data_IF_396487537145
#
_entry.id   IF_396487537145
#
_cell.length_a   1.000
_cell.length_b   1.000
_cell.length_c   1.000
_cell.angle_alpha   90.00
_cell.angle_beta   90.00
_cell.angle_gamma   90.00
#
_symmetry.space_group_name_H-M   'P 1'
#
loop_
_entity.id
_entity.type
_entity.pdbx_description
1 polymer ?
#
# COMPACT_ATOMS: atom_id res chain seq x y z
N UNK A 1 39.81 46.53 -45.63
CA UNK A 1 40.50 45.65 -45.59
C UNK A 1 39.23 44.72 -44.40
N UNK A 2 38.98 43.52 -44.28
CA UNK A 2 37.60 43.27 -43.93
C UNK A 2 37.15 42.50 -42.71
N UNK A 3 35.83 43.13 -42.50
CA UNK A 3 35.73 42.70 -41.34
C UNK A 3 35.12 41.23 -41.43
N UNK A 4 35.67 40.27 -40.05
CA UNK A 4 35.05 39.39 -39.64
C UNK A 4 33.76 38.69 -39.21
N UNK A 5 32.83 38.61 -39.44
CA UNK A 5 31.49 37.91 -38.70
C UNK A 5 32.01 36.53 -38.13
N UNK A 6 32.18 36.23 -37.28
CA UNK A 6 31.79 35.00 -36.78
C UNK A 6 30.63 33.75 -37.00
N UNK A 7 30.52 32.63 -37.22
CA UNK A 7 30.57 31.56 -37.88
C UNK A 7 29.14 30.83 -36.47
N UNK A 8 28.23 30.57 -37.35
CA UNK A 8 26.83 30.00 -35.93
C UNK A 8 27.47 28.86 -35.86
N UNK A 9 27.32 28.56 -34.44
CA UNK A 9 27.02 27.34 -33.57
C UNK A 9 26.19 26.18 -33.93
N UNK A 10 26.66 25.20 -34.72
CA UNK A 10 25.54 23.93 -34.40
C UNK A 10 25.52 23.29 -33.11
N UNK A 11 24.40 24.02 -33.00
CA UNK A 11 23.50 22.64 -31.77
C UNK A 11 23.72 21.35 -32.17
N UNK A 12 24.51 20.53 -31.79
CA UNK A 12 24.08 18.77 -31.89
C UNK A 12 23.45 18.97 -30.64
N UNK A 13 21.64 18.12 -31.15
CA UNK A 13 21.17 17.01 -30.99
C UNK A 13 20.84 16.64 -29.52
N UNK A 14 20.32 17.26 -28.87
CA UNK A 14 19.57 16.45 -27.43
C UNK A 14 19.34 14.83 -28.26
N UNK A 15 20.40 13.49 -27.54
CA UNK A 15 19.74 12.15 -27.14
C UNK A 15 18.73 11.97 -27.05
N UNK A 16 17.51 12.33 -27.84
CA UNK A 16 16.21 11.29 -27.20
C UNK A 16 17.16 10.23 -26.53
N UNK A 17 16.77 9.55 -25.63
CA UNK A 17 17.13 8.10 -25.20
C UNK A 17 15.71 7.66 -25.50
N UNK A 18 15.32 6.79 -26.17
CA UNK A 18 13.65 6.08 -26.49
C UNK A 18 13.88 5.40 -24.77
N UNK A 19 12.96 5.32 -24.01
CA UNK A 19 12.42 4.93 -22.97
C UNK A 19 12.51 3.78 -23.21
N UNK A 20 13.02 2.81 -22.03
CA UNK A 20 13.55 1.02 -22.03
C UNK A 20 11.76 0.52 -22.11
N UNK A 21 11.79 0.10 -23.61
CA UNK A 21 10.57 -0.70 -23.84
C UNK A 21 10.14 -1.66 -22.87
N UNK A 22 10.15 -1.59 -21.67
CA UNK A 22 9.64 -2.62 -20.49
C UNK A 22 8.40 -3.52 -21.49
N UNK A 23 8.68 -4.30 -21.81
CA UNK A 23 7.78 -5.37 -22.61
C UNK A 23 6.71 -6.10 -21.15
N UNK A 24 5.70 -5.52 -20.41
CA UNK A 24 5.10 -6.24 -19.94
C UNK A 24 5.31 -7.84 -19.51
N UNK A 25 6.16 -8.26 -18.82
CA UNK A 25 6.55 -9.76 -18.35
C UNK A 25 4.69 -10.23 -18.34
N UNK A 26 4.22 -11.04 -19.16
CA UNK A 26 2.93 -11.59 -19.00
C UNK A 26 2.25 -12.16 -17.50
N UNK A 27 1.33 -11.28 -17.09
CA UNK A 27 0.64 -11.96 -15.96
C UNK A 27 0.18 -13.34 -16.00
N UNK A 28 0.30 -13.96 -15.01
CA UNK A 28 -0.28 -15.23 -14.92
C UNK A 28 -1.72 -14.96 -14.80
N UNK A 29 -3.10 -15.58 -15.70
CA UNK A 29 -4.26 -15.18 -15.40
C UNK A 29 -3.99 -15.80 -13.63
N UNK A 30 -5.75 -15.49 -13.11
CA UNK A 30 -5.80 -16.02 -12.07
C UNK A 30 -5.97 -17.62 -12.15
N UNK A 31 -5.31 -18.47 -11.08
CA UNK A 31 -5.75 -19.91 -10.86
C UNK A 31 -6.65 -20.07 -10.62
N UNK A 32 -7.19 -21.26 -10.32
CA UNK A 32 -8.57 -21.59 -9.52
C UNK A 32 -7.87 -21.93 -8.16
N UNK A 33 -6.53 -22.37 -7.94
CA UNK A 33 -5.99 -22.31 -6.30
C UNK A 33 -5.24 -20.90 -6.36
N UNK A 34 -6.04 -19.70 -5.06
CA UNK A 34 -4.33 -18.89 -4.39
C UNK A 34 -3.26 -19.33 -4.35
N UNK A 35 -2.36 -19.27 -4.75
CA UNK A 35 -1.46 -19.32 -4.33
C UNK A 35 -0.98 -18.95 -2.96
N UNK A 36 -0.79 -19.56 -1.89
CA UNK A 36 -0.98 -18.72 -0.25
C UNK A 36 0.48 -19.20 -0.21
N UNK A 37 1.37 -19.45 -0.73
CA UNK A 37 2.56 -19.15 -0.13
C UNK A 37 3.96 -17.86 -0.46
N UNK A 38 4.93 -17.49 0.15
CA UNK A 38 5.74 -16.83 -0.27
C UNK A 38 5.43 -15.28 -0.39
N UNK A 39 6.16 -14.16 -0.80
CA UNK A 39 5.21 -12.80 -0.76
C UNK A 39 4.46 -12.48 -1.13
N UNK A 40 3.14 -12.88 -0.75
CA UNK A 40 2.09 -12.47 -0.78
C UNK A 40 1.39 -11.37 -0.30
N UNK A 41 0.32 -10.27 -0.87
CA UNK A 41 -0.03 -8.95 -0.60
C UNK A 41 -1.50 -9.48 0.97
N UNK A 42 -1.21 -8.05 1.44
CA UNK A 42 -2.38 -8.65 2.45
C UNK A 42 -4.03 -9.45 1.66
N UNK A 43 -3.96 -8.75 0.50
CA UNK A 43 -5.76 -9.06 0.28
C UNK A 43 -5.19 -10.83 -0.63
N UNK A 44 -4.24 -10.86 -0.97
CA UNK A 44 -3.61 -12.35 -1.62
C UNK A 44 -4.07 -13.44 -0.48
N UNK A 45 -3.15 -12.65 0.85
CA UNK A 45 -3.80 -13.51 2.21
C UNK A 45 -4.72 -14.13 2.93
N UNK A 46 -6.11 -12.68 2.44
CA UNK A 46 -7.20 -12.70 2.68
C UNK A 46 -8.33 -13.71 2.26
N UNK A 47 -7.64 -13.80 0.79
CA UNK A 47 -8.27 -14.90 -0.08
C UNK A 47 -7.88 -15.88 0.24
N UNK A 48 -6.27 -16.15 0.61
CA UNK A 48 -6.22 -17.65 1.13
C UNK A 48 -6.74 -18.29 2.52
N UNK A 49 -6.94 -17.56 3.23
CA UNK A 49 -7.35 -17.52 5.22
C UNK A 49 -8.92 -17.58 5.02
N UNK A 50 -9.58 -16.55 4.20
CA UNK A 50 -11.29 -16.59 4.27
C UNK A 50 -11.65 -17.44 3.24
N UNK A 51 -12.49 -18.83 3.79
CA UNK A 51 -13.15 -19.65 2.12
C UNK A 51 -14.12 -19.02 1.55
N UNK A 52 -15.13 -18.05 1.93
CA UNK A 52 -15.76 -17.00 1.12
C UNK A 52 -15.20 -16.42 0.18
N UNK A 53 -14.24 -15.74 0.54
CA UNK A 53 -13.20 -15.22 -0.80
C UNK A 53 -12.19 -16.34 -1.65
N UNK A 54 -12.12 -16.88 -1.28
CA UNK A 54 -11.60 -18.45 -1.75
C UNK A 54 -12.83 -19.09 -2.91
N UNK A 55 -13.99 -19.12 -2.59
CA UNK A 55 -14.65 -19.43 -3.47
C UNK A 55 -15.21 -18.64 -4.55
N UNK A 56 -15.05 -16.84 -4.30
CA UNK A 56 -15.43 -16.05 -4.99
C UNK A 56 -14.09 -15.97 -6.17
N UNK A 57 -12.93 -15.90 -5.49
CA UNK A 57 -11.79 -16.39 -6.29
C UNK A 57 -11.83 -17.40 -7.79
N UNK A 58 -12.05 -18.40 -6.82
CA UNK A 58 -12.40 -19.49 -7.61
C UNK A 58 -13.43 -19.93 -9.00
N UNK A 59 -14.92 -18.78 -8.88
CA UNK A 59 -15.71 -18.65 -9.24
C UNK A 59 -14.99 -17.76 -10.56
N UNK A 60 -14.47 -16.61 -10.39
CA UNK A 60 -14.38 -16.04 -11.26
C UNK A 60 -13.21 -16.38 -11.67
N UNK A 61 -11.92 -16.95 -11.57
CA UNK A 61 -10.99 -17.62 -12.18
C UNK A 61 -11.69 -18.87 -13.16
N UNK A 62 -12.57 -19.17 -13.08
CA UNK A 62 -13.71 -20.31 -14.10
C UNK A 62 -14.28 -19.65 -14.70
N UNK A 63 -14.93 -18.81 -14.59
CA UNK A 63 -15.58 -17.90 -15.37
C UNK A 63 -14.97 -17.12 -16.69
N UNK A 64 -13.66 -16.65 -16.20
CA UNK A 64 -12.46 -15.76 -17.06
C UNK A 64 -11.92 -17.22 -18.08
N UNK A 65 -11.16 -18.17 -17.25
CA UNK A 65 -11.34 -19.58 -17.99
C UNK A 65 -12.21 -19.75 -19.22
N UNK A 66 -13.01 -20.16 -19.07
CA UNK A 66 -14.12 -19.98 -19.87
C UNK A 66 -14.50 -19.01 -20.90
N UNK A 67 -14.33 -18.00 -20.56
CA UNK A 67 -14.48 -16.30 -21.36
C UNK A 67 -13.38 -16.75 -22.51
N UNK A 68 -12.38 -17.34 -22.05
CA UNK A 68 -11.08 -16.86 -22.65
C UNK A 68 -11.09 -17.86 -23.82
N UNK A 69 -11.47 -19.41 -23.70
CA UNK A 69 -11.84 -20.29 -24.38
C UNK A 69 -12.24 -19.77 -25.89
N UNK A 70 -13.16 -18.67 -26.00
CA UNK A 70 -13.82 -18.61 -27.06
C UNK A 70 -13.75 -17.32 -27.72
N UNK A 71 -12.75 -16.32 -26.72
CA UNK A 71 -12.22 -14.96 -26.88
C UNK A 71 -11.60 -14.68 -28.35
N UNK A 72 -12.23 -13.44 -29.37
CA UNK A 72 -11.11 -12.90 -30.23
C UNK A 72 -10.13 -12.34 -29.46
N UNK A 73 -8.81 -12.08 -30.33
CA UNK A 73 -8.11 -11.10 -30.20
C UNK A 73 -8.48 -9.81 -29.00
N UNK A 74 -9.32 -9.32 -29.55
CA UNK A 74 -9.53 -8.05 -29.25
C UNK A 74 -10.37 -8.22 -27.39
N UNK A 75 -11.52 -9.07 -27.47
CA UNK A 75 -12.30 -9.78 -26.36
C UNK A 75 -10.97 -10.10 -25.22
N UNK A 76 -9.99 -10.81 -25.92
CA UNK A 76 -9.23 -11.27 -24.87
C UNK A 76 -8.24 -9.94 -24.58
N UNK A 77 -7.70 -9.02 -25.05
CA UNK A 77 -7.12 -7.80 -24.20
C UNK A 77 -8.06 -7.17 -23.46
N UNK A 78 -9.33 -7.08 -23.41
CA UNK A 78 -10.65 -6.76 -23.10
C UNK A 78 -10.40 -7.35 -21.64
N UNK A 79 -10.05 -9.00 -21.59
CA UNK A 79 -10.30 -9.81 -20.10
C UNK A 79 -8.97 -9.42 -19.46
N UNK A 80 -7.65 -9.41 -19.87
CA UNK A 80 -6.59 -8.65 -19.86
C UNK A 80 -6.53 -7.34 -19.16
N UNK A 81 -6.71 -6.40 -19.62
CA UNK A 81 -7.01 -5.39 -18.78
C UNK A 81 -8.09 -5.52 -17.61
N UNK A 82 -8.79 -5.74 -17.78
CA UNK A 82 -9.83 -6.63 -16.12
C UNK A 82 -8.82 -7.04 -15.23
N UNK A 83 -7.93 -8.16 -15.40
CA UNK A 83 -7.18 -8.98 -14.72
C UNK A 83 -6.15 -7.49 -14.03
N UNK A 84 -5.74 -6.77 -14.69
CA UNK A 84 -4.73 -5.70 -14.37
C UNK A 84 -5.66 -5.19 -13.16
N UNK A 85 -6.87 -4.54 -13.69
CA UNK A 85 -7.54 -3.54 -12.93
C UNK A 85 -7.68 -4.70 -11.86
N UNK A 86 -8.48 -5.51 -11.93
CA UNK A 86 -8.40 -6.68 -10.61
C UNK A 86 -7.77 -6.36 -9.17
N UNK A 87 -6.61 -6.92 -9.88
CA UNK A 87 -5.18 -7.29 -9.05
C UNK A 87 -4.82 -5.89 -8.25
N UNK A 88 -5.02 -4.74 -8.85
CA UNK A 88 -4.45 -3.40 -8.21
C UNK A 88 -6.09 -3.15 -7.42
N UNK A 89 -7.06 -3.13 -7.77
CA UNK A 89 -8.09 -3.18 -6.56
C UNK A 89 -8.04 -3.96 -5.41
N UNK A 90 -7.66 -5.32 -5.70
CA UNK A 90 -7.49 -6.58 -4.77
C UNK A 90 -6.25 -5.55 -3.82
N UNK A 91 -5.44 -5.53 -4.22
CA UNK A 91 -4.50 -5.49 -3.63
C UNK A 91 -4.28 -4.16 -2.59
N UNK A 92 -5.40 -2.82 -3.03
CA UNK A 92 -5.35 -2.26 -1.88
C UNK A 92 -6.06 -2.30 -1.27
N UNK A 93 -6.97 -3.16 -0.47
CA UNK A 93 -7.98 -3.54 0.28
C UNK A 93 -7.33 -4.15 1.39
N UNK A 94 -7.75 -3.75 2.63
CA UNK A 94 -6.99 -4.17 3.89
C UNK A 94 -8.13 -4.73 4.52
N UNK A 95 -9.13 -5.30 4.12
CA UNK A 95 -9.94 -6.05 4.95
C UNK A 95 -11.35 -7.17 3.94
N UNK A 96 -11.96 -8.16 4.40
CA UNK A 96 -12.69 -8.99 4.08
C UNK A 96 -13.81 -8.49 2.80
N UNK A 97 -14.26 -7.30 3.62
CA UNK A 97 -15.05 -6.38 2.79
C UNK A 97 -15.28 -6.10 1.53
N UNK A 98 -13.71 -5.10 1.72
CA UNK A 98 -13.18 -4.94 0.64
C UNK A 98 -13.56 -5.38 -0.92
N UNK A 99 -12.36 -6.46 -0.32
CA UNK A 99 -12.10 -7.54 -1.52
C UNK A 99 -13.00 -8.51 -2.10
N UNK A 100 -14.17 -8.70 -1.42
CA UNK A 100 -15.39 -9.87 -1.10
C UNK A 100 -16.02 -8.13 -2.71
N UNK A 101 -15.93 -6.92 -2.60
CA UNK A 101 -17.06 -6.31 -3.30
C UNK A 101 -16.04 -5.88 -4.34
N UNK A 102 -14.56 -5.92 -4.49
CA UNK A 102 -13.38 -5.91 -5.48
C UNK A 102 -13.76 -7.05 -6.83
N UNK A 103 -14.00 -8.84 -6.04
CA UNK A 103 -14.53 -9.48 -6.83
C UNK A 103 -15.78 -9.56 -7.29
N UNK A 104 -16.87 -9.56 -6.63
CA UNK A 104 -18.05 -9.20 -7.13
C UNK A 104 -18.48 -8.12 -8.28
N UNK A 105 -17.80 -7.12 -8.32
CA UNK A 105 -17.88 -6.30 -9.78
C UNK A 105 -16.75 -6.70 -11.08
N UNK A 106 -16.59 -7.29 -11.02
CA UNK A 106 -15.85 -8.65 -12.48
C UNK A 106 -16.68 -9.69 -12.60
N UNK A 107 -17.59 -10.50 -11.45
CA UNK A 107 -18.45 -11.45 -11.26
C UNK A 107 -19.73 -11.29 -11.76
N UNK A 108 -20.29 -11.86 -13.39
CA UNK A 108 -21.84 -11.23 -13.41
C UNK A 108 -21.84 -10.05 -14.15
N UNK A 109 -21.29 -9.79 -14.75
CA UNK A 109 -21.14 -7.93 -15.65
C UNK A 109 -20.50 -7.35 -16.23
N UNK A 110 -20.51 -7.08 -17.33
CA UNK A 110 -19.73 -5.97 -18.35
C UNK A 110 -18.95 -5.52 -17.12
N UNK A 111 -17.73 -5.16 -17.70
CA UNK A 111 -16.81 -4.72 -16.63
C UNK A 111 -17.24 -3.30 -16.79
N UNK A 112 -16.65 -2.42 -15.46
CA UNK A 112 -16.80 -1.14 -15.64
C UNK A 112 -15.64 -0.74 -16.64
N UNK A 113 -16.40 -0.26 -17.27
CA UNK A 113 -15.68 0.52 -18.83
C UNK A 113 -14.78 1.06 -17.83
N UNK A 114 -13.13 0.98 -18.27
CA UNK A 114 -11.76 1.50 -17.19
C UNK A 114 -11.78 3.22 -18.15
N UNK A 115 -12.62 4.16 -17.35
CA UNK A 115 -12.84 5.02 -17.34
C UNK A 115 -11.13 5.51 -17.22
N UNK A 116 -10.55 6.16 -18.06
CA UNK A 116 -8.65 6.59 -17.72
C UNK A 116 -9.24 7.67 -16.76
N UNK A 117 -8.29 6.79 -15.08
CA UNK A 117 -8.73 7.77 -14.42
C UNK A 117 -8.38 9.02 -14.58
N UNK A 118 -9.05 9.96 -14.02
CA UNK A 118 -9.06 11.19 -14.49
C UNK A 118 -7.56 11.58 -13.93
N UNK A 119 -6.67 12.24 -14.66
CA UNK A 119 -5.43 12.50 -14.39
C UNK A 119 -5.68 12.82 -12.63
N UNK A 120 -5.39 12.19 -11.53
CA UNK A 120 -5.39 13.43 -10.46
C UNK A 120 -4.96 14.32 -10.24
N UNK A 121 -5.64 15.51 -9.94
CA UNK A 121 -5.00 16.82 -10.56
C UNK A 121 -3.66 16.83 -9.06
N UNK A 122 -2.70 17.16 -10.26
CA UNK A 122 -1.17 17.53 -9.79
C UNK A 122 -1.89 18.40 -8.31
N UNK A 123 -1.82 18.24 -6.87
CA UNK A 123 -1.53 18.88 -5.89
C UNK A 123 -1.72 19.91 -6.41
N UNK A 124 -2.13 21.37 -6.47
CA UNK A 124 -1.77 22.60 -6.65
C UNK A 124 -0.70 22.96 -5.41
N UNK A 125 0.51 23.77 -5.54
CA UNK A 125 1.47 24.35 -4.90
C UNK A 125 0.96 25.03 -3.51
N UNK A 126 0.59 24.14 -2.28
CA UNK A 126 -0.07 24.62 -1.56
C UNK A 126 0.80 25.84 -1.13
N UNK A 127 0.05 27.09 -0.84
CA UNK A 127 0.70 28.00 -0.34
C UNK A 127 1.36 27.50 1.44
N UNK A 128 2.59 27.71 1.04
CA UNK A 128 3.27 27.72 2.51
C UNK A 128 2.10 28.16 3.48
N UNK A 129 1.95 27.27 4.53
CA UNK A 129 1.50 27.90 5.09
C UNK A 129 1.98 29.53 6.38
N UNK A 130 0.50 30.15 6.24
CA UNK A 130 0.76 31.48 6.79
C UNK A 130 1.50 31.11 8.51
N UNK A 131 3.01 31.31 8.35
CA UNK A 131 3.53 31.08 9.98
C UNK A 131 2.72 31.91 10.56
N UNK A 132 1.45 31.24 11.65
CA UNK A 132 0.86 32.11 12.44
C UNK A 132 2.07 32.71 13.24
N UNK A 133 2.04 34.11 14.08
CA UNK A 133 3.10 34.70 15.19
C UNK A 133 2.70 33.57 16.25
N UNK A 134 3.44 32.98 16.92
CA UNK A 134 3.35 32.01 18.06
C UNK A 134 3.91 33.43 19.12
N UNK A 135 2.80 33.75 19.26
CA UNK A 135 3.06 34.77 21.14
C UNK A 135 3.21 34.08 21.97
N UNK A 136 4.31 34.06 22.35
CA UNK A 136 4.58 33.18 23.89
C UNK A 136 3.85 33.87 25.03
N UNK A 137 2.60 33.20 25.06
CA UNK A 137 1.53 33.54 26.70
C UNK A 137 2.88 33.41 27.93
N UNK A 138 2.64 34.58 28.60
CA UNK A 138 3.43 35.48 29.74
C UNK A 138 2.54 34.72 31.17
N UNK A 139 2.65 34.02 31.88
CA UNK A 139 2.11 33.91 33.07
C UNK A 139 1.10 33.39 33.67
N UNK A 140 1.38 32.00 33.94
CA UNK A 140 0.07 31.17 34.31
C UNK A 140 0.71 30.48 35.16
N UNK A 141 -0.27 30.01 36.49
CA UNK A 141 0.56 29.51 37.79
C UNK A 141 0.71 27.75 37.68
N UNK A 142 1.26 27.12 37.76
CA UNK A 142 1.27 25.71 38.21
C UNK A 142 -0.10 24.95 38.27
N UNK A 143 -0.19 24.06 37.00
CA UNK A 143 -1.62 23.65 36.74
C UNK A 143 -0.97 22.33 36.80
N UNK A 144 -1.79 21.01 37.37
CA UNK A 144 -1.08 19.63 37.19
C UNK A 144 -1.06 19.18 36.05
N UNK A 145 -0.09 18.46 35.57
CA UNK A 145 0.13 16.93 34.78
C UNK A 145 -0.15 17.43 33.17
N UNK A 146 0.26 17.63 32.36
CA UNK A 146 0.33 16.84 31.44
C UNK A 146 0.94 15.12 31.85
N UNK A 147 0.16 14.24 31.09
CA UNK A 147 0.42 12.77 31.52
C UNK A 147 1.84 12.75 30.73
N UNK A 148 2.95 12.29 31.67
CA UNK A 148 4.57 12.35 31.08
C UNK A 148 4.30 10.82 29.61
N UNK A 149 4.42 11.00 28.38
CA UNK A 149 4.70 10.03 27.24
C UNK A 149 5.12 8.84 27.84
N UNK A 150 4.36 8.32 28.87
CA UNK A 150 4.67 6.82 29.51
C UNK A 150 4.12 6.70 30.49
N UNK A 151 2.89 6.15 30.47
CA UNK A 151 1.66 5.69 31.28
C UNK A 151 1.11 4.47 31.17
N UNK A 152 1.72 3.57 29.79
CA UNK A 152 1.79 2.25 30.18
C UNK A 152 3.44 1.88 31.02
N UNK A 153 3.08 1.20 31.62
CA UNK A 153 4.05 1.17 33.29
C UNK A 153 5.22 0.51 32.29
N UNK A 154 5.77 0.22 30.94
CA UNK A 154 6.84 -0.32 30.79
C UNK A 154 8.20 -0.01 30.30
N UNK A 155 8.95 0.82 31.45
CA UNK A 155 10.05 0.94 30.73
C UNK A 155 10.43 2.46 30.15
N UNK A 156 11.92 2.72 29.79
CA UNK A 156 12.52 3.23 28.90
C UNK A 156 11.60 3.01 27.61
N UNK A 157 11.90 3.90 26.74
CA UNK A 157 11.27 4.14 25.06
C UNK A 157 12.30 2.90 24.13
N UNK A 158 11.32 2.52 23.53
CA UNK A 158 12.38 1.51 22.68
C UNK A 158 13.84 1.55 22.02
N UNK A 159 13.44 2.94 21.75
CA UNK A 159 14.75 4.11 20.88
C UNK A 159 16.09 4.02 22.11
N UNK A 160 15.01 4.31 23.61
CA UNK A 160 16.66 4.04 24.58
C UNK A 160 17.06 2.73 25.00
N UNK A 161 16.04 1.35 24.74
CA UNK A 161 16.76 0.23 25.33
C UNK A 161 17.24 -0.43 24.15
N UNK A 162 16.87 -0.19 22.94
CA UNK A 162 17.31 -1.35 21.42
C UNK A 162 17.84 -0.65 20.42
N UNK A 163 17.80 1.32 20.72
CA UNK A 163 18.44 1.70 19.61
C UNK A 163 16.97 2.37 18.32
N UNK A 164 17.87 3.37 17.77
CA UNK A 164 16.48 3.59 16.67
C UNK A 164 15.94 3.13 15.56
N UNK A 165 17.25 2.30 14.88
CA UNK A 165 16.87 1.12 14.09
C UNK A 165 15.60 0.06 14.50
N UNK A 166 16.08 -0.73 15.57
CA UNK A 166 15.04 -1.70 16.32
C UNK A 166 13.48 -1.22 16.32
N UNK A 167 13.73 -0.50 17.09
CA UNK A 167 12.44 0.60 17.91
C UNK A 167 11.69 1.43 16.66
N UNK A 168 12.35 1.69 15.60
CA UNK A 168 11.20 1.81 14.23
C UNK A 168 10.85 0.72 13.75
N UNK A 169 11.52 -0.55 13.64
CA UNK A 169 11.27 -1.87 12.79
C UNK A 169 10.36 -2.81 13.98
N UNK A 170 10.21 -2.39 14.41
CA UNK A 170 9.30 -2.86 15.36
C UNK A 170 8.56 -2.04 15.50
N UNK A 171 8.09 -0.93 15.48
CA UNK A 171 6.76 -0.16 15.37
C UNK A 171 6.10 0.01 13.95
N UNK A 172 7.01 -0.05 13.26
CA UNK A 172 6.32 -0.09 11.67
C UNK A 172 5.63 -2.25 11.65
N UNK A 173 6.49 -2.87 12.60
CA UNK A 173 5.62 -4.14 12.48
C UNK A 173 4.01 -4.19 12.85
N UNK A 174 4.30 -3.03 14.51
CA UNK A 174 3.27 -3.04 15.02
C UNK A 174 1.73 -2.36 14.05
N UNK A 175 2.45 -1.02 13.60
CA UNK A 175 1.34 -0.26 12.68
C UNK A 175 0.68 -0.92 11.43
N UNK A 176 1.53 -2.09 11.09
CA UNK A 176 1.21 -3.05 10.08
C UNK A 176 0.16 -3.86 10.43
N UNK A 177 0.27 -4.83 11.81
CA UNK A 177 -0.47 -5.73 12.14
C UNK A 177 -1.78 -4.69 13.28
N UNK A 178 -1.69 -3.69 13.42
CA UNK A 178 -2.83 -2.59 14.14
C UNK A 178 -2.86 -1.66 12.95
N UNK A 179 -3.18 -1.55 11.99
CA UNK A 179 -3.55 -0.69 11.25
C UNK A 179 -4.41 0.59 11.99
N UNK A 180 -5.72 0.15 12.69
CA UNK A 180 -6.91 0.90 13.45
C UNK A 180 -6.02 1.66 15.00
N UNK A 181 -5.13 1.37 15.39
CA UNK A 181 -4.76 1.67 16.63
C UNK A 181 -2.99 1.67 16.17
N UNK A 182 -2.99 3.23 15.06
CA UNK A 182 -1.79 3.86 14.97
C UNK A 182 -1.19 4.42 15.88
N UNK A 183 -2.02 4.93 16.87
CA UNK A 183 -1.37 5.80 17.84
C UNK A 183 -0.53 4.94 18.77
N UNK A 184 -0.98 3.76 19.14
CA UNK A 184 -0.19 2.23 19.86
C UNK A 184 0.85 2.43 19.30
N UNK A 185 1.44 2.37 18.24
CA UNK A 185 2.62 1.67 17.68
C UNK A 185 3.80 2.83 16.73
N UNK A 186 4.48 4.02 17.87
CA UNK A 186 5.21 4.42 17.84
C UNK A 186 6.59 4.42 18.21
N UNK A 187 7.84 4.04 17.91
CA UNK A 187 8.77 3.92 18.23
C UNK A 187 9.41 4.81 19.82
N UNK A 188 8.65 5.51 20.67
CA UNK A 188 8.63 6.01 21.44
C UNK A 188 7.78 5.46 22.52
N UNK A 189 7.17 4.23 22.22
CA UNK A 189 6.71 3.54 23.19
C UNK A 189 7.79 2.60 23.52
N UNK A 190 7.81 1.92 24.73
CA UNK A 190 8.49 1.02 25.19
C UNK A 190 8.44 -0.12 24.23
N UNK A 191 9.72 -1.05 24.00
CA UNK A 191 9.71 -2.09 23.01
C UNK A 191 8.83 -3.22 23.99
N UNK A 192 8.59 -3.29 24.97
CA UNK A 192 7.81 -4.43 25.63
C UNK A 192 5.87 -3.83 24.85
N UNK A 193 5.66 -2.57 25.08
CA UNK A 193 4.67 -2.38 25.17
C UNK A 193 3.86 -2.26 23.17
N UNK A 194 5.08 -2.67 22.36
CA UNK A 194 4.81 -2.98 21.13
C UNK A 194 5.08 -4.31 20.82
N UNK A 195 5.84 -4.98 21.41
CA UNK A 195 5.92 -6.48 21.40
C UNK A 195 4.46 -7.23 21.47
N UNK A 196 3.73 -6.98 22.53
CA UNK A 196 2.65 -6.82 22.85
C UNK A 196 1.80 -6.74 22.06
N UNK A 197 1.87 -5.25 21.40
CA UNK A 197 0.70 -4.91 20.80
C UNK A 197 0.55 -6.11 19.33
N UNK A 198 2.09 -6.21 18.92
CA UNK A 198 2.31 -7.22 17.49
C UNK A 198 1.78 -8.33 18.20
N UNK A 199 2.28 -9.31 19.28
CA UNK A 199 1.49 -10.71 19.73
C UNK A 199 -0.20 -10.30 19.41
N UNK A 200 -0.91 -9.45 20.41
CA UNK A 200 -2.38 -8.85 20.08
C UNK A 200 -2.84 -8.70 18.74
N UNK A 201 -2.44 -8.08 18.34
CA UNK A 201 -2.26 -7.95 16.51
C UNK A 201 -2.53 -9.17 15.98
N UNK A 202 -1.22 -10.02 16.11
CA UNK A 202 -1.01 -11.09 15.46
C UNK A 202 -2.11 -12.50 15.80
N UNK A 203 -2.89 -12.37 16.84
CA UNK A 203 -3.66 -13.29 17.67
C UNK A 203 -4.79 -12.93 16.87
N UNK A 204 -5.48 -11.85 16.57
CA UNK A 204 -6.51 -11.19 15.92
C UNK A 204 -6.25 -12.10 14.63
N UNK A 205 -7.15 -13.02 14.19
CA UNK A 205 -7.54 -14.34 13.41
C UNK A 205 -7.43 -13.74 12.09
N UNK A 206 -7.23 -12.51 11.60
CA UNK A 206 -6.84 -11.93 10.19
C UNK A 206 -6.32 -11.42 9.90
N UNK A 207 -4.42 -11.61 10.57
CA UNK A 207 -3.53 -11.20 10.35
C UNK A 207 -2.46 -12.19 9.80
N UNK A 208 -1.71 -11.41 8.61
CA UNK A 208 -0.84 -12.21 8.00
C UNK A 208 0.47 -12.84 8.79
N UNK A 209 0.56 -14.17 8.89
CA UNK A 209 1.38 -14.54 9.65
C UNK A 209 2.92 -13.98 9.06
N UNK A 210 3.46 -13.88 8.44
CA UNK A 210 4.52 -13.54 7.81
C UNK A 210 5.24 -12.62 8.54
N UNK A 211 4.25 -11.94 9.29
CA UNK A 211 4.31 -10.37 10.02
C UNK A 211 5.03 -10.46 11.42
N UNK A 212 4.61 -11.81 11.99
CA UNK A 212 4.05 -12.44 13.42
C UNK A 212 4.86 -13.45 13.59
N UNK A 213 6.15 -13.45 14.48
CA UNK A 213 7.25 -13.64 15.00
C UNK A 213 6.17 -14.94 15.53
N UNK A 214 7.26 -16.33 14.51
CA UNK A 214 6.75 -17.49 14.90
C UNK A 214 7.18 -17.72 16.30
N UNK A 215 6.51 -18.08 17.27
CA UNK A 215 6.71 -18.00 18.73
C UNK A 215 6.79 -19.61 18.57
#
# INVERSE_FOLDING_TARGET
>A
MLGGCPAPRDITNNSIQPLPTTTPTPIPWLSLDPVCTGSITRAEWLVCDNPQLNALHRRLAQQWATARQYASDEKYGVLEDQLYALLSERDQCQDVLCVATAYRRYLDGPPPVVRPTPNKPKPKPGKPPKHGHWKPRPGGPSGPGWPPPGRDGDGPSCVATAGSQEALRLARQCARVNPSNGWGCSPQRSCGSLKRNVVKGCNETYRKPEFCPKI
#
